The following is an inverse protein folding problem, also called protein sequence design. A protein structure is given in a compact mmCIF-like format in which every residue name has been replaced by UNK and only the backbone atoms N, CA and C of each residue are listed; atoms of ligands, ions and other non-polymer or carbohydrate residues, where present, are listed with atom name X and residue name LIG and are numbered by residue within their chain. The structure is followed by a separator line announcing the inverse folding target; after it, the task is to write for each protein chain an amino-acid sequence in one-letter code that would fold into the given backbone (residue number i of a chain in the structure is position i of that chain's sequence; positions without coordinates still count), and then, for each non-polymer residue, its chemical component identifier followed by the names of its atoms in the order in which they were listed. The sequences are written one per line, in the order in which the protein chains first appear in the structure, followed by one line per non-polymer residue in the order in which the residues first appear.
data_IF_444518655129
#
_entry.id   IF_444518655129
#
_cell.length_a   1.000
_cell.length_b   1.000
_cell.length_c   1.000
_cell.angle_alpha   90.00
_cell.angle_beta   90.00
_cell.angle_gamma   90.00
#
_symmetry.space_group_name_H-M   'P 1'
#
loop_
_entity.id
_entity.type
_entity.pdbx_description
1 polymer ?
#
# COMPACT_ATOMS: atom_id res chain seq x y z
N UNK A 1 0.82 17.28 6.92
CA UNK A 1 0.47 15.95 7.02
C UNK A 1 -0.19 14.89 5.86
N UNK A 2 -1.18 15.26 5.92
CA UNK A 2 -1.90 14.83 4.31
C UNK A 2 -1.34 15.06 3.02
N UNK A 3 -0.98 15.87 2.99
CA UNK A 3 -0.31 16.12 1.77
C UNK A 3 1.33 15.51 1.45
N UNK A 4 2.05 15.29 2.53
CA UNK A 4 3.03 14.40 2.45
C UNK A 4 2.73 12.64 2.39
N UNK A 5 1.35 12.01 3.01
CA UNK A 5 0.41 10.75 2.78
C UNK A 5 0.30 10.84 1.15
N UNK A 6 -0.19 11.83 0.85
CA UNK A 6 -0.37 11.65 -0.52
C UNK A 6 0.70 11.62 -1.48
N UNK A 7 2.13 12.83 -1.36
CA UNK A 7 2.68 12.64 -1.85
C UNK A 7 3.05 10.83 -2.02
N UNK A 8 3.70 10.27 -0.58
CA UNK A 8 4.62 8.88 -0.97
C UNK A 8 3.05 7.74 -0.90
N UNK A 9 1.99 8.19 -1.32
CA UNK A 9 1.40 7.13 -1.93
C UNK A 9 0.90 7.17 -3.46
N UNK A 10 1.22 8.32 -4.21
CA UNK A 10 1.32 8.06 -5.70
C UNK A 10 2.79 7.66 -5.69
N UNK A 11 4.03 7.15 -4.87
CA UNK A 11 4.79 7.04 -5.07
C UNK A 11 5.06 5.13 -4.76
N UNK A 12 3.81 4.96 -4.42
CA UNK A 12 3.14 3.48 -4.25
C UNK A 12 3.44 2.82 -2.92
N UNK A 13 3.61 3.74 -1.85
CA UNK A 13 2.97 3.50 -0.39
C UNK A 13 1.67 3.34 -0.22
N UNK A 14 1.55 2.47 0.83
CA UNK A 14 0.25 2.62 1.48
C UNK A 14 -0.19 3.51 2.68
N UNK A 15 -1.23 4.36 2.82
CA UNK A 15 -1.35 5.36 3.48
C UNK A 15 -0.70 5.65 5.12
N UNK A 16 -0.80 3.77 5.54
CA UNK A 16 0.47 3.08 6.84
C UNK A 16 1.60 3.22 6.65
N UNK A 17 2.17 2.80 5.26
CA UNK A 17 3.06 2.56 5.04
C UNK A 17 3.61 4.11 5.23
N UNK A 18 3.22 4.68 4.09
CA UNK A 18 3.13 6.69 4.40
C UNK A 18 3.31 7.10 5.42
N UNK A 19 2.30 7.46 6.93
CA UNK A 19 2.24 7.38 8.09
C UNK A 19 4.05 7.03 8.84
N UNK A 20 3.68 5.82 8.42
CA UNK A 20 5.43 5.51 9.14
C UNK A 20 6.64 5.41 9.00
N UNK A 21 6.44 6.13 7.44
CA UNK A 21 7.42 6.67 7.07
C UNK A 21 7.80 8.08 7.23
N UNK A 22 6.98 9.00 7.55
CA UNK A 22 6.94 10.14 8.05
C UNK A 22 7.50 10.21 9.40
N UNK A 23 7.14 9.63 10.08
CA UNK A 23 7.19 9.40 11.93
C UNK A 23 8.81 9.00 11.71
N UNK A 24 9.61 8.05 10.87
CA UNK A 24 10.86 7.82 10.93
C UNK A 24 11.61 8.87 9.84
N UNK A 25 11.06 9.71 9.41
CA UNK A 25 11.92 10.35 8.81
C UNK A 25 11.98 11.60 9.58
N UNK A 26 11.04 12.12 10.24
CA UNK A 26 11.15 13.13 11.09
C UNK A 26 12.23 12.68 12.47
N UNK A 27 11.87 11.34 13.53
CA UNK A 27 12.31 10.94 14.42
C UNK A 27 13.74 10.24 14.40
N UNK A 28 14.12 9.85 12.83
CA UNK A 28 15.30 9.24 12.03
C UNK A 28 15.68 7.61 12.79
N UNK A 29 14.96 7.23 14.01
CA UNK A 29 14.62 6.01 14.37
C UNK A 29 13.31 6.29 15.31
N UNK A 30 12.91 5.07 15.71
CA UNK A 30 11.65 4.96 16.45
C UNK A 30 11.39 3.46 17.26
N UNK A 31 10.25 3.14 17.71
CA UNK A 31 10.24 1.87 18.65
C UNK A 31 8.58 1.86 17.84
N UNK A 32 8.47 0.63 17.73
CA UNK A 32 6.99 -0.21 17.06
C UNK A 32 5.65 1.04 18.11
N UNK A 33 6.02 0.60 19.23
CA UNK A 33 5.04 1.49 20.42
C UNK A 33 5.19 3.00 19.99
N UNK A 34 6.36 3.56 19.60
CA UNK A 34 6.26 4.55 19.46
C UNK A 34 5.95 5.60 18.41
N UNK A 35 6.10 4.21 17.40
CA UNK A 35 5.13 4.81 16.17
C UNK A 35 3.76 4.92 16.04
N UNK A 36 3.24 3.72 16.91
CA UNK A 36 1.62 3.09 16.95
C UNK A 36 1.34 3.95 17.70
N UNK A 37 2.19 5.07 18.66
CA UNK A 37 1.64 6.88 18.96
C UNK A 37 1.38 7.84 17.96
N UNK A 38 2.15 7.84 17.33
CA UNK A 38 2.57 8.72 16.47
C UNK A 38 1.71 8.62 15.51
N UNK A 39 1.37 7.42 15.20
CA UNK A 39 0.86 7.32 13.72
C UNK A 39 -0.98 7.10 14.32
N UNK A 40 -1.50 6.93 15.33
CA UNK A 40 -2.22 6.20 15.41
C UNK A 40 -3.17 4.65 15.07
N UNK A 41 -2.27 3.59 14.54
CA UNK A 41 -2.36 3.01 13.57
C UNK A 41 -1.96 1.78 14.68
N UNK A 42 -2.98 0.61 14.94
CA UNK A 42 -2.59 -0.15 16.13
C UNK A 42 -1.72 -1.10 16.02
N UNK A 43 -1.12 -1.78 17.21
CA UNK A 43 0.09 -2.30 17.37
C UNK A 43 0.18 -3.74 16.46
N UNK A 44 -1.00 -4.68 15.93
CA UNK A 44 -0.78 -5.48 15.38
C UNK A 44 -0.92 -4.96 14.35
N UNK A 45 -1.16 -4.47 13.35
CA UNK A 45 -1.12 -3.89 11.90
C UNK A 45 0.02 -3.12 11.91
N UNK A 46 0.70 -2.47 12.97
CA UNK A 46 2.36 -1.53 12.78
C UNK A 46 3.55 -2.96 12.08
N UNK A 47 3.31 -3.67 13.13
CA UNK A 47 4.27 -5.02 12.50
C UNK A 47 4.26 -5.49 11.14
N UNK A 48 3.44 -5.81 10.58
CA UNK A 48 3.15 -6.64 9.37
C UNK A 48 3.47 -4.98 8.39
N UNK A 49 2.94 -3.67 8.72
CA UNK A 49 3.55 -2.72 8.21
C UNK A 49 4.80 -2.03 8.03
N UNK A 50 5.80 -2.52 8.93
CA UNK A 50 7.24 -2.41 9.72
C UNK A 50 7.81 -3.14 8.64
N UNK A 51 7.21 -4.83 8.62
CA UNK A 51 7.83 -5.51 7.95
C UNK A 51 7.59 -5.73 6.40
N UNK A 52 6.67 -5.04 6.04
CA UNK A 52 6.36 -4.72 4.48
C UNK A 52 7.28 -3.36 3.98
N UNK A 53 7.81 -2.50 5.04
CA UNK A 53 8.71 -1.32 5.10
C UNK A 53 10.36 -2.35 4.73
N UNK A 54 10.62 -2.82 5.68
CA UNK A 54 11.87 -3.91 6.01
C UNK A 54 11.98 -4.98 4.46
N UNK A 55 11.37 -5.40 3.78
CA UNK A 55 11.23 -6.90 2.59
C UNK A 55 11.51 -5.36 1.62
N UNK A 56 10.80 -4.25 1.84
CA UNK A 56 11.05 -3.16 0.66
C UNK A 56 12.38 -2.68 0.61
N UNK A 57 12.94 -2.73 1.34
CA UNK A 57 14.70 -2.41 2.12
C UNK A 57 14.44 -0.89 2.23
N UNK A 58 13.47 -0.53 2.92
CA UNK A 58 13.47 1.09 2.69
C UNK A 58 13.62 1.77 4.51
N UNK A 59 13.66 0.69 5.71
CA UNK A 59 14.00 0.64 6.57
C UNK A 59 14.48 -0.29 6.87
N UNK A 60 15.36 0.01 8.24
CA UNK A 60 15.99 -1.42 8.86
C UNK A 60 16.23 -1.44 10.80
N UNK A 61 16.02 -2.32 10.64
CA UNK A 61 15.84 -2.77 12.13
C UNK A 61 16.94 -3.20 12.50
N UNK A 62 17.19 -3.04 14.27
CA UNK A 62 17.76 -3.66 14.86
C UNK A 62 18.08 -4.64 15.79
N UNK A 63 18.28 -5.73 16.51
CA UNK A 63 17.79 -6.56 16.79
C UNK A 63 18.03 -6.98 18.24
N UNK A 64 17.97 -5.71 19.08
CA UNK A 64 18.26 -4.86 20.22
C UNK A 64 16.79 -4.72 21.11
N UNK A 65 16.79 -5.23 22.27
CA UNK A 65 15.50 -4.80 23.45
C UNK A 65 15.06 -3.55 23.77
N UNK A 66 14.56 -2.59 23.27
CA UNK A 66 13.40 -2.18 22.56
C UNK A 66 14.05 -2.47 21.34
N UNK A 67 13.48 -3.47 20.16
CA UNK A 67 13.05 -3.16 18.85
C UNK A 67 13.11 -1.88 18.04
N UNK A 68 14.60 -1.59 17.51
CA UNK A 68 14.62 -0.15 16.87
C UNK A 68 14.40 -0.15 15.49
N UNK A 69 13.27 0.72 15.07
CA UNK A 69 13.20 0.91 13.11
C UNK A 69 13.98 2.19 13.16
N UNK A 70 14.57 1.99 11.76
CA UNK A 70 15.24 2.94 11.22
C UNK A 70 15.08 3.51 9.68
N UNK A 71 15.07 4.99 9.03
CA UNK A 71 15.15 4.48 7.44
C UNK A 71 16.13 5.01 7.13
N UNK A 72 16.95 4.73 6.52
CA UNK A 72 18.11 5.77 5.36
C UNK A 72 17.44 7.46 5.09
N UNK A 73 18.41 8.10 4.29
CA UNK A 73 17.54 10.01 4.54
C UNK A 73 16.70 10.01 4.29
N UNK A 74 15.63 10.80 4.42
CA UNK A 74 14.81 10.66 3.34
C UNK A 74 14.81 10.74 2.17
N UNK A 75 15.66 11.90 1.53
CA UNK A 75 15.62 11.74 -0.10
C UNK A 75 16.40 10.78 -0.33
N UNK A 76 17.07 9.42 0.05
CA UNK A 76 17.30 8.37 -0.40
C UNK A 76 16.55 7.58 -0.87
N UNK A 77 15.31 7.27 -0.27
CA UNK A 77 14.50 6.67 0.33
C UNK A 77 13.56 7.39 -0.62
N UNK A 78 13.15 9.09 -0.81
CA UNK A 78 11.73 9.27 -1.74
C UNK A 78 12.95 8.68 -3.01
N UNK A 79 14.06 9.00 -3.13
CA UNK A 79 15.20 8.67 -4.76
C UNK A 79 14.58 7.37 -5.23
N UNK A 80 15.23 6.36 -4.21
CA UNK A 80 14.89 4.84 -4.36
C UNK A 80 13.32 4.44 -4.96
N UNK A 81 12.11 5.03 -4.38
CA UNK A 81 10.73 5.37 -4.71
C UNK A 81 10.32 5.88 -6.09
N UNK A 82 10.86 6.68 -6.01
CA UNK A 82 11.03 7.66 -7.81
C UNK A 82 11.55 6.06 -8.56
N UNK A 83 12.55 5.72 -8.11
CA UNK A 83 12.84 4.41 -9.28
C UNK A 83 12.40 3.85 -9.51
N UNK A 84 11.73 3.24 -8.66
CA UNK A 84 10.65 1.79 -8.73
C UNK A 84 9.61 2.14 -9.30
N UNK A 85 8.94 3.54 -9.34
CA UNK A 85 7.56 3.64 -10.27
C UNK A 85 8.40 4.25 -11.61
N UNK A 86 9.61 4.52 -11.89
CA UNK A 86 10.29 4.81 -13.33
C UNK A 86 9.99 3.38 -13.84
N UNK A 87 10.80 2.23 -12.79
CA UNK A 87 11.05 1.35 -13.82
C UNK A 87 9.54 -0.01 -14.36
N UNK A 88 8.10 0.44 -12.69
CA UNK A 88 7.46 0.32 -13.21
C UNK A 88 6.49 0.51 -14.51
N UNK A 89 6.61 1.88 -14.60
CA UNK A 89 5.93 2.26 -15.72
C UNK A 89 6.66 1.90 -16.93
N UNK A 90 8.35 1.81 -17.34
CA UNK A 90 8.65 1.18 -18.52
C UNK A 90 8.26 -0.15 -18.40
N UNK A 91 8.33 -1.15 -17.77
CA UNK A 91 7.61 -2.51 -17.80
C UNK A 91 6.12 -2.75 -18.04
N UNK A 92 4.69 -1.62 -17.92
CA UNK A 92 4.24 -1.40 -18.34
C UNK A 92 3.41 -0.54 -19.61
N UNK A 93 4.31 -0.17 -19.88
CA UNK A 93 4.46 0.33 -21.45
C UNK A 93 5.23 -0.59 -22.24
N UNK A 94 5.84 -1.65 -21.87
CA UNK A 94 6.14 -2.60 -22.79
C UNK A 94 5.09 -3.86 -22.49
N UNK A 95 4.61 -3.99 -21.75
CA UNK A 95 3.39 -4.71 -21.53
C UNK A 95 2.02 -4.29 -22.50
N UNK A 96 2.08 -3.20 -22.43
CA UNK A 96 0.93 -2.42 -22.93
C UNK A 96 0.36 -3.64 -23.84
N UNK A 97 1.06 -3.47 -25.08
CA UNK A 97 0.69 -3.94 -26.11
C UNK A 97 0.00 -5.46 -26.44
N UNK A 98 0.88 -6.02 -25.30
CA UNK A 98 -0.11 -7.79 -24.71
C UNK A 98 -0.47 -7.91 -24.22
N UNK A 99 -0.84 -6.90 -23.34
CA UNK A 99 -2.23 -6.89 -22.23
C UNK A 99 -3.58 -6.56 -23.35
N UNK A 100 -3.01 -5.51 -24.17
CA UNK A 100 -4.91 -5.17 -24.77
C UNK A 100 -5.38 -6.13 -25.92
N UNK A 101 -4.10 -6.85 -26.70
CA UNK A 101 -4.26 -8.73 -26.91
C UNK A 101 -5.22 -9.36 -26.44
N UNK A 102 -4.82 -9.56 -25.28
CA UNK A 102 -5.48 -10.09 -24.85
C UNK A 102 -7.04 -9.75 -23.64
N UNK A 103 -7.16 -8.70 -23.75
CA UNK A 103 -8.50 -8.45 -23.40
C UNK A 103 -9.23 -8.24 -24.59
N UNK A 104 -9.03 -7.98 -25.59
CA UNK A 104 -9.77 -8.40 -26.39
C UNK A 104 -10.27 -9.83 -26.80
N UNK A 105 -9.77 -10.66 -26.57
CA UNK A 105 -10.09 -12.10 -26.89
C UNK A 105 -10.43 -12.84 -25.23
N UNK A 106 -10.89 -11.77 -24.19
CA UNK A 106 -11.26 -12.33 -22.63
C UNK A 106 -12.63 -12.69 -23.36
N UNK A 107 -13.18 -13.79 -22.95
CA UNK A 107 -14.65 -14.30 -22.90
C UNK A 107 -14.71 -13.93 -21.33
N UNK A 108 -15.94 -13.35 -21.11
CA UNK A 108 -16.71 -12.94 -20.20
C UNK A 108 -17.40 -14.01 -19.07
N UNK A 109 -17.53 -14.20 -17.76
CA UNK A 109 -18.09 -14.84 -17.30
C UNK A 109 -20.00 -14.52 -17.41
N UNK A 110 -20.99 -15.34 -17.96
CA UNK A 110 -22.28 -14.42 -17.93
C UNK A 110 -22.80 -14.91 -16.58
N UNK A 111 -22.58 -14.16 -15.98
CA UNK A 111 -23.33 -14.05 -14.55
C UNK A 111 -25.10 -14.40 -14.47
N UNK A 112 -25.35 -15.90 -14.05
CA UNK A 112 -26.58 -15.39 -14.36
C UNK A 112 -27.42 -15.48 -12.81
N UNK A 113 -27.68 -14.22 -13.28
CA UNK A 113 -28.69 -13.95 -11.60
C UNK A 113 -29.72 -15.35 -11.73
N UNK A 114 -29.46 -15.92 -10.41
CA UNK A 114 -30.07 -17.13 -10.01
C UNK A 114 -31.66 -16.10 -9.57
N UNK A 115 -32.49 -16.42 -9.92
CA UNK A 115 -34.36 -16.28 -10.22
C UNK A 115 -34.63 -15.39 -8.91
N UNK A 116 -35.27 -14.43 -9.57
CA UNK A 116 -36.08 -13.60 -8.42
C UNK A 116 -36.27 -14.18 -6.84
N UNK A 117 -35.88 -13.65 -6.03
CA UNK A 117 -36.48 -14.59 -4.91
C UNK A 117 -38.14 -13.90 -4.26
N UNK A 118 -38.76 -14.75 -4.05
CA UNK A 118 -40.07 -14.69 -4.36
C UNK A 118 -40.84 -14.04 -3.77
N UNK A 119 -40.27 -12.62 -2.83
CA UNK A 119 -40.64 -11.72 -2.13
C UNK A 119 -40.62 -10.00 -3.12
N UNK A 120 -40.38 -10.36 -4.04
CA UNK A 120 -40.34 -9.42 -5.14
C UNK A 120 -41.67 -8.91 -5.61
N UNK A 121 -42.29 -10.51 -5.89
CA UNK A 121 -43.92 -10.44 -6.51
C UNK A 121 -44.52 -9.73 -5.46
N UNK A 122 -44.59 -9.65 -4.22
CA UNK A 122 -45.49 -8.92 -3.11
C UNK A 122 -45.79 -7.99 -2.82
N UNK A 123 -44.85 -6.95 -3.79
CA UNK A 123 -44.87 -5.62 -3.77
C UNK A 123 -45.66 -4.76 -4.71
N UNK A 124 -46.13 -5.40 -6.09
CA UNK A 124 -46.78 -5.41 -7.35
C UNK A 124 -48.28 -5.71 -6.99
N UNK A 125 -48.43 -6.25 -6.10
CA UNK A 125 -50.37 -6.53 -5.63
C UNK A 125 -50.81 -5.73 -4.46
N UNK A 126 -50.34 -4.20 -3.92
CA UNK A 126 -51.30 -3.49 -3.15
C UNK A 126 -51.24 -2.12 -3.85
#
# INVERSE_FOLDING_TARGET
MEEHIEYLQNLGLTEYQAKTMLVLFAKKQETAEGICRHTGIPLTKIYSVLKSLEDKTLINCSPGKPRIFRCNKPSEVVNELIRRVAVKVDWLKDAKREQLKKIRTIELPTIQREKSHPLFEAEIAS
#
